data_IF_147142461409
#
_entry.id   IF_147142461409
#
_cell.length_a   1.000
_cell.length_b   1.000
_cell.length_c   1.000
_cell.angle_alpha   90.00
_cell.angle_beta   90.00
_cell.angle_gamma   90.00
#
_symmetry.space_group_name_H-M   'P 1'
#
loop_
_entity.id
_entity.type
_entity.pdbx_description
1 polymer ?
#
# COMPACT_ATOMS: atom_id res chain seq x y z
N UNK A 1 18.61 -4.59 25.65
CA UNK A 1 19.08 -5.01 24.63
C UNK A 1 17.72 -5.31 23.58
N UNK A 2 17.77 -4.29 22.22
CA UNK A 2 16.28 -4.33 21.86
C UNK A 2 15.85 -5.83 21.21
N UNK A 3 14.67 -6.22 21.27
CA UNK A 3 14.29 -7.88 20.85
C UNK A 3 14.75 -8.15 19.69
N UNK A 4 15.78 -9.08 18.99
CA UNK A 4 15.66 -9.63 17.43
C UNK A 4 14.69 -10.69 18.10
N UNK A 5 13.77 -10.74 17.36
CA UNK A 5 13.18 -12.14 16.81
C UNK A 5 13.84 -13.25 16.24
N UNK A 6 13.97 -14.12 16.82
CA UNK A 6 15.26 -15.06 15.78
C UNK A 6 14.22 -16.03 15.06
N UNK A 7 15.28 -14.04 13.75
CA UNK A 7 14.47 -15.08 12.48
C UNK A 7 16.00 -15.88 11.93
N UNK A 8 14.89 -17.04 11.58
CA UNK A 8 16.76 -17.66 10.88
C UNK A 8 17.39 -16.63 9.97
N UNK A 9 18.69 -17.12 10.16
CA UNK A 9 19.79 -16.76 9.50
C UNK A 9 19.61 -16.90 7.78
N UNK A 10 19.16 -18.09 7.51
CA UNK A 10 19.13 -18.02 5.87
C UNK A 10 17.42 -17.19 5.48
N UNK A 11 16.78 -17.05 6.18
CA UNK A 11 15.83 -15.95 5.61
C UNK A 11 15.96 -14.99 5.53
N UNK A 12 17.21 -14.54 6.51
CA UNK A 12 17.71 -13.05 6.76
C UNK A 12 18.19 -12.71 5.35
N UNK A 13 19.44 -14.00 5.60
CA UNK A 13 19.97 -13.84 4.13
C UNK A 13 19.62 -13.64 3.05
N UNK A 14 18.19 -14.68 2.44
CA UNK A 14 17.53 -14.31 1.31
C UNK A 14 17.04 -13.28 1.07
N UNK A 15 16.32 -12.55 2.41
CA UNK A 15 15.26 -11.33 2.62
C UNK A 15 16.83 -9.95 1.89
N UNK A 16 17.84 -10.08 2.24
CA UNK A 16 18.43 -9.36 2.07
C UNK A 16 19.32 -9.23 0.49
N UNK A 17 19.45 -10.17 0.25
CA UNK A 17 19.62 -10.76 -1.18
C UNK A 17 18.83 -10.50 -2.23
N UNK A 18 17.95 -9.36 -1.72
CA UNK A 18 16.71 -9.00 -2.83
C UNK A 18 17.08 -7.53 -3.66
N UNK A 19 15.88 -6.80 -4.54
CA UNK A 19 15.92 -5.34 -4.81
C UNK A 19 15.91 -4.51 -3.85
N UNK A 20 17.07 -3.27 -3.14
CA UNK A 20 17.46 -2.25 -2.80
C UNK A 20 15.87 -1.91 -2.31
N UNK A 21 14.86 -1.50 -2.59
CA UNK A 21 13.60 -1.25 -2.41
C UNK A 21 12.85 -1.72 -1.42
N UNK A 22 13.57 -3.72 -1.02
CA UNK A 22 13.42 -4.58 0.11
C UNK A 22 14.59 -4.69 1.31
N UNK A 23 15.04 -4.44 0.68
CA UNK A 23 16.25 -4.53 1.35
C UNK A 23 16.85 -3.84 2.30
N UNK A 24 16.76 -2.35 2.11
CA UNK A 24 16.44 -1.08 2.95
C UNK A 24 15.37 -0.96 4.12
N UNK A 25 14.77 -1.83 3.81
CA UNK A 25 13.33 -2.15 4.79
C UNK A 25 13.79 -3.27 5.60
N UNK A 26 14.31 -4.27 5.28
CA UNK A 26 14.66 -5.26 6.18
C UNK A 26 15.58 -4.68 6.91
N UNK A 27 16.48 -4.08 6.81
CA UNK A 27 18.08 -3.72 7.52
C UNK A 27 17.04 -2.72 8.28
N UNK A 28 16.35 -1.93 8.11
CA UNK A 28 15.58 -0.83 9.11
C UNK A 28 14.56 -1.54 9.69
N UNK A 29 13.59 -2.87 9.29
CA UNK A 29 12.53 -2.57 10.47
C UNK A 29 12.49 -4.26 10.93
N UNK A 30 13.27 -5.03 10.68
CA UNK A 30 13.71 -6.28 11.12
C UNK A 30 15.23 -6.39 11.69
N UNK A 31 16.21 -5.88 11.23
CA UNK A 31 17.19 -6.20 12.06
C UNK A 31 17.92 -4.48 13.01
N UNK A 32 17.56 -3.85 12.69
CA UNK A 32 17.46 -2.67 13.47
C UNK A 32 18.64 -1.97 13.41
N UNK A 33 19.05 -2.09 11.84
CA UNK A 33 20.43 -1.51 11.31
C UNK A 33 20.56 -0.61 11.60
N UNK A 34 21.49 0.71 11.84
CA UNK A 34 21.71 1.89 12.13
C UNK A 34 21.01 2.60 10.80
N UNK A 35 21.14 4.06 11.15
CA UNK A 35 20.46 4.79 9.74
C UNK A 35 21.12 5.21 9.05
N UNK A 36 22.47 5.51 8.94
CA UNK A 36 23.63 5.34 7.90
C UNK A 36 23.27 3.85 6.57
N UNK A 37 23.30 3.02 7.67
CA UNK A 37 23.49 1.32 6.80
C UNK A 37 22.01 1.63 5.66
N UNK A 38 20.74 1.75 6.36
CA UNK A 38 20.05 1.14 5.36
C UNK A 38 19.36 2.61 4.53
N UNK A 39 19.96 3.89 4.93
CA UNK A 39 19.64 5.25 4.42
C UNK A 39 20.64 4.80 3.13
N UNK A 40 22.46 4.08 3.10
CA UNK A 40 22.97 4.08 1.82
C UNK A 40 22.29 3.09 1.20
N UNK A 41 21.49 1.50 1.44
CA UNK A 41 21.12 0.63 0.80
C UNK A 41 19.55 1.48 0.00
N UNK A 42 18.99 2.62 0.81
CA UNK A 42 17.84 3.14 -0.02
C UNK A 42 18.39 4.13 -1.32
N UNK A 43 19.78 4.36 -0.62
CA UNK A 43 19.80 5.48 -2.06
C UNK A 43 20.43 5.12 -3.52
N UNK A 44 20.43 3.64 -3.24
CA UNK A 44 20.58 2.74 -4.18
C UNK A 44 19.77 2.89 -5.44
N UNK A 45 18.42 2.77 -5.24
CA UNK A 45 17.30 2.91 -5.76
C UNK A 45 17.31 4.13 -6.85
N UNK A 46 17.97 4.68 -6.95
CA UNK A 46 18.30 5.90 -7.76
C UNK A 46 18.83 5.63 -9.10
N UNK A 47 19.78 4.68 -8.97
CA UNK A 47 20.33 3.70 -10.22
C UNK A 47 20.15 2.40 -10.24
N UNK A 48 19.62 1.52 -9.44
CA UNK A 48 19.87 0.02 -9.59
C UNK A 48 18.56 -0.45 -8.88
N UNK A 49 17.84 -1.86 -9.47
CA UNK A 49 16.87 -1.79 -8.93
C UNK A 49 15.68 -1.43 -10.09
N UNK A 50 13.76 -2.43 -9.56
CA UNK A 50 12.83 -1.96 -9.97
C UNK A 50 12.26 -0.21 -9.77
N UNK A 51 12.71 0.08 -8.69
CA UNK A 51 12.84 1.67 -8.43
C UNK A 51 13.49 2.99 -9.86
N UNK A 52 14.80 2.13 -9.79
CA UNK A 52 15.51 3.00 -11.02
C UNK A 52 14.95 2.83 -12.40
N UNK A 53 14.46 1.38 -12.81
CA UNK A 53 13.44 1.36 -13.84
C UNK A 53 12.51 1.52 -14.36
N UNK A 54 11.54 2.23 -13.45
CA UNK A 54 10.49 3.12 -12.99
C UNK A 54 10.87 4.54 -13.25
N UNK A 55 12.03 4.82 -12.58
CA UNK A 55 12.04 6.41 -12.85
C UNK A 55 12.77 6.60 -14.45
N UNK A 56 13.51 5.34 -14.92
CA UNK A 56 13.28 5.42 -16.46
C UNK A 56 12.39 5.68 -17.42
N UNK A 57 11.29 4.87 -16.80
CA UNK A 57 9.92 5.07 -17.79
C UNK A 57 8.76 6.25 -17.62
N UNK A 58 9.49 7.37 -16.90
CA UNK A 58 8.88 8.27 -16.74
C UNK A 58 8.87 9.26 -17.81
N UNK A 59 7.81 9.92 -18.41
CA UNK A 59 7.51 10.53 -19.87
C UNK A 59 7.92 12.26 -19.76
N UNK A 60 7.90 12.59 -20.62
CA UNK A 60 9.10 14.29 -20.63
C UNK A 60 7.81 14.92 -19.89
N UNK A 61 6.48 14.58 -19.64
CA UNK A 61 5.55 15.39 -19.01
C UNK A 61 5.28 15.07 -17.38
N UNK A 62 6.09 14.54 -17.33
CA UNK A 62 5.88 13.37 -16.01
C UNK A 62 5.58 12.87 -15.00
N UNK A 63 4.65 11.90 -16.39
CA UNK A 63 3.50 10.70 -16.25
C UNK A 63 4.16 9.36 -16.77
N UNK A 64 3.71 8.83 -16.18
CA UNK A 64 4.12 7.18 -17.07
C UNK A 64 2.92 6.69 -17.78
N UNK A 65 3.24 6.11 -18.69
CA UNK A 65 1.93 5.65 -19.82
C UNK A 65 1.04 7.21 -20.17
N UNK A 66 1.83 8.36 -20.36
CA UNK A 66 0.47 9.41 -20.15
C UNK A 66 -0.62 9.35 -19.86
N UNK A 67 -1.49 8.45 -18.72
CA UNK A 67 -2.63 8.93 -17.88
C UNK A 67 -2.21 8.97 -16.44
N UNK A 68 -3.64 9.57 -15.90
CA UNK A 68 -3.20 9.39 -14.51
C UNK A 68 -3.66 8.27 -14.04
N UNK A 69 -5.03 7.44 -14.17
CA UNK A 69 -5.09 6.16 -13.83
C UNK A 69 -5.72 5.50 -14.85
N UNK A 70 -5.52 5.78 -16.03
CA UNK A 70 -5.72 4.98 -17.18
C UNK A 70 -4.46 5.34 -18.08
N UNK A 71 -3.75 4.73 -19.07
CA UNK A 71 -2.88 4.93 -20.14
C UNK A 71 -3.39 5.27 -20.74
N UNK A 72 -2.98 6.44 -21.63
CA UNK A 72 -3.71 7.05 -23.28
C UNK A 72 -3.02 6.67 -23.98
N UNK A 73 -1.88 5.81 -24.08
CA UNK A 73 -0.71 5.33 -25.31
C UNK A 73 -0.45 3.74 -24.45
N UNK A 74 -0.79 2.63 -25.46
CA UNK A 74 0.09 1.56 -25.03
C UNK A 74 1.52 1.82 -25.40
N UNK A 75 2.30 1.38 -24.30
CA UNK A 75 3.57 1.36 -24.02
C UNK A 75 4.51 -0.07 -24.59
N UNK A 76 5.03 -0.48 -25.46
CA UNK A 76 5.35 -1.58 -25.97
C UNK A 76 6.58 -2.31 -24.77
N UNK A 77 7.07 -1.57 -23.72
CA UNK A 77 7.45 -2.25 -22.99
C UNK A 77 6.83 -2.46 -21.88
N UNK A 78 5.21 -2.83 -21.82
CA UNK A 78 4.53 -3.30 -20.68
C UNK A 78 3.83 -4.35 -20.70
N UNK A 79 4.18 -5.68 -19.84
CA UNK A 79 3.88 -6.44 -20.02
C UNK A 79 1.98 -7.12 -19.82
N UNK A 80 1.38 -8.03 -20.68
CA UNK A 80 -0.08 -7.68 -20.12
C UNK A 80 -0.40 -9.12 -19.83
N UNK A 81 -0.79 -8.96 -18.60
CA UNK A 81 -1.31 -10.39 -17.97
C UNK A 81 -2.65 -10.13 -18.18
N UNK A 82 -3.29 -11.29 -18.77
CA UNK A 82 -4.77 -11.85 -19.55
C UNK A 82 -5.93 -11.56 -18.00
N UNK A 83 -7.08 -10.93 -18.22
CA UNK A 83 -8.00 -11.12 -16.93
C UNK A 83 -8.87 -12.90 -17.43
N UNK A 84 -9.70 -12.99 -16.71
CA UNK A 84 -10.71 -14.25 -16.78
C UNK A 84 -11.47 -13.49 -18.11
N UNK A 85 -12.20 -13.84 -18.72
CA UNK A 85 -12.96 -13.95 -20.59
C UNK A 85 -13.78 -13.04 -19.94
N UNK A 86 -14.37 -12.94 -19.32
CA UNK A 86 -15.55 -11.70 -18.59
C UNK A 86 -15.04 -10.70 -17.83
N UNK A 87 -13.72 -10.40 -17.74
CA UNK A 87 -13.36 -9.11 -17.50
C UNK A 87 -12.31 -8.87 -18.44
N UNK A 88 -12.72 -8.02 -20.09
CA UNK A 88 -11.70 -7.70 -20.65
C UNK A 88 -10.64 -6.29 -20.52
N UNK A 89 -10.90 -5.80 -19.19
CA UNK A 89 -10.56 -4.51 -19.45
C UNK A 89 -9.43 -5.16 -17.85
N UNK A 90 -8.02 -5.34 -18.67
CA UNK A 90 -6.80 -5.49 -17.83
C UNK A 90 -6.66 -4.48 -16.80
N UNK A 91 -6.51 -4.20 -15.88
CA UNK A 91 -5.79 -2.92 -15.09
C UNK A 91 -5.21 -2.30 -15.17
N UNK A 92 -4.78 -1.54 -15.82
CA UNK A 92 -3.70 -1.00 -16.28
C UNK A 92 -2.31 -0.06 -15.23
N UNK A 93 -1.73 -1.01 -14.46
CA UNK A 93 -0.81 -0.89 -13.70
C UNK A 93 0.09 0.41 -13.84
N UNK A 94 0.66 0.36 -14.99
CA UNK A 94 1.51 1.16 -15.67
C UNK A 94 1.23 2.69 -15.66
N UNK A 95 0.05 3.27 -15.14
CA UNK A 95 -0.77 4.46 -15.13
C UNK A 95 0.45 5.36 -14.53
N UNK A 96 0.02 6.33 -14.36
CA UNK A 96 0.55 7.50 -13.26
C UNK A 96 1.14 7.68 -11.70
N UNK A 97 -0.78 7.30 -11.57
CA UNK A 97 -0.99 7.18 -10.00
C UNK A 97 -0.47 5.72 -9.43
N UNK A 98 -0.12 4.59 -10.04
CA UNK A 98 0.03 3.89 -9.57
C UNK A 98 1.66 3.54 -9.43
N UNK A 99 2.51 4.09 -10.44
CA UNK A 99 3.69 3.97 -10.16
C UNK A 99 4.19 4.92 -9.69
N UNK A 100 4.05 6.35 -9.46
CA UNK A 100 3.69 7.12 -8.10
C UNK A 100 3.53 6.77 -6.80
N UNK A 101 2.79 6.07 -6.48
CA UNK A 101 2.25 5.49 -5.36
C UNK A 101 3.30 3.92 -4.71
N UNK A 102 3.21 3.22 -5.97
CA UNK A 102 4.40 2.29 -5.88
C UNK A 102 6.02 2.80 -5.41
N UNK A 103 6.57 4.14 -6.13
CA UNK A 103 8.08 4.49 -6.05
C UNK A 103 7.42 4.86 -4.38
N UNK A 104 6.72 5.65 -4.22
CA UNK A 104 6.84 6.26 -2.83
C UNK A 104 6.66 5.02 -1.37
N UNK A 105 5.75 4.44 -1.94
CA UNK A 105 5.57 2.88 -1.50
C UNK A 105 7.01 1.97 -0.52
N UNK A 106 7.99 2.06 -2.15
CA UNK A 106 9.27 1.27 -2.04
C UNK A 106 10.18 2.81 -0.85
N UNK A 107 9.56 3.88 -0.92
CA UNK A 107 10.32 4.61 0.03
C UNK A 107 11.57 5.46 -0.63
N UNK A 108 11.12 5.71 -1.90
CA UNK A 108 11.99 6.22 -3.21
C UNK A 108 12.01 7.82 -2.31
N UNK A 109 13.07 8.68 -2.98
CA UNK A 109 13.65 10.03 -2.05
C UNK A 109 12.82 10.56 -3.15
N UNK A 110 11.83 11.73 -3.00
CA UNK A 110 11.00 12.36 -3.37
C UNK A 110 11.99 13.67 -4.16
N UNK A 111 12.74 13.98 -3.58
CA UNK A 111 13.95 14.68 -4.60
C UNK A 111 14.58 13.92 -5.75
N UNK A 112 14.15 12.64 -6.20
CA UNK A 112 14.42 12.22 -7.34
C UNK A 112 13.69 12.27 -8.61
N UNK A 113 12.54 12.80 -7.86
CA UNK A 113 11.21 13.64 -9.13
C UNK A 113 10.45 14.72 -8.75
N UNK A 114 11.81 15.51 -8.83
CA UNK A 114 12.18 17.39 -8.28
C UNK A 114 11.12 16.98 -9.85
N UNK A 115 10.70 18.75 -9.35
CA UNK A 115 9.63 19.01 -10.92
C UNK A 115 8.46 18.35 -11.37
N UNK A 116 8.23 16.83 -10.91
CA UNK A 116 6.78 15.84 -11.23
C UNK A 116 5.84 16.54 -11.28
N UNK A 117 5.79 16.77 -9.68
CA UNK A 117 4.61 17.90 -8.67
C UNK A 117 3.89 19.00 -9.89
N UNK A 118 4.81 19.88 -9.84
CA UNK A 118 4.35 21.01 -11.29
C UNK A 118 4.17 19.99 -12.73
N UNK A 119 4.87 19.28 -13.07
CA UNK A 119 4.47 19.15 -14.26
C UNK A 119 2.98 18.30 -14.55
N UNK A 120 2.85 17.47 -13.47
CA UNK A 120 1.24 16.84 -12.65
C UNK A 120 0.31 18.14 -12.89
N UNK A 121 0.42 19.28 -12.74
CA UNK A 121 -0.64 20.50 -12.67
C UNK A 121 -1.46 20.69 -13.85
N UNK A 122 -0.91 20.08 -15.10
CA UNK A 122 -1.65 20.24 -16.11
C UNK A 122 -2.34 18.70 -16.61
N UNK A 123 -2.29 17.53 -15.67
CA UNK A 123 -2.30 16.87 -16.38
C UNK A 123 -4.07 16.26 -15.50
N UNK A 124 -4.78 15.52 -16.05
CA UNK A 124 -6.52 15.80 -15.61
C UNK A 124 -6.63 14.28 -15.89
N UNK A 125 -7.68 14.12 -14.50
CA UNK A 125 -8.31 12.83 -14.08
C UNK A 125 -8.99 12.44 -15.59
N UNK A 126 -9.12 10.96 -16.24
CA UNK A 126 -9.71 10.43 -17.18
C UNK A 126 -11.46 10.59 -16.60
N UNK A 127 -11.87 10.59 -15.18
CA UNK A 127 -13.09 10.93 -14.92
C UNK A 127 -13.57 12.27 -15.01
N UNK A 128 -14.35 12.97 -15.57
CA UNK A 128 -14.88 14.60 -15.89
C UNK A 128 -13.87 14.93 -16.00
N UNK A 129 -12.98 15.27 -16.50
CA UNK A 129 -11.63 15.99 -16.84
C UNK A 129 -11.16 16.62 -15.37
N UNK A 130 -11.27 16.28 -14.23
CA UNK A 130 -10.45 16.85 -13.12
C UNK A 130 -9.39 17.21 -13.01
N UNK A 131 -8.77 18.08 -11.95
CA UNK A 131 -7.32 18.35 -12.20
C UNK A 131 -6.99 17.50 -11.00
N UNK A 132 -5.57 16.85 -11.58
CA UNK A 132 -4.99 15.83 -11.25
C UNK A 132 -4.46 15.93 -9.61
N UNK A 133 -4.31 17.03 -9.22
CA UNK A 133 -3.98 17.40 -7.54
C UNK A 133 -5.23 18.10 -6.48
N UNK A 134 -6.33 17.98 -7.19
CA UNK A 134 -7.59 18.10 -7.13
C UNK A 134 -8.23 17.10 -6.95
N UNK A 135 -7.72 15.51 -6.88
CA UNK A 135 -8.69 14.70 -6.24
C UNK A 135 -9.65 14.36 -7.36
N UNK A 136 -10.00 12.93 -6.91
CA UNK A 136 -10.97 12.87 -8.09
C UNK A 136 -12.50 12.61 -7.12
N UNK A 137 -13.31 11.58 -7.61
CA UNK A 137 -14.44 11.26 -6.88
C UNK A 137 -14.16 9.70 -6.15
N UNK A 138 -13.52 8.47 -6.28
CA UNK A 138 -13.04 7.36 -6.09
C UNK A 138 -12.00 7.68 -4.75
N UNK A 139 -12.50 7.06 -3.54
CA UNK A 139 -11.98 6.93 -2.25
C UNK A 139 -10.54 6.73 -2.51
N UNK A 140 -10.23 5.60 -2.96
CA UNK A 140 -9.09 4.77 -3.14
C UNK A 140 -7.95 5.53 -4.20
N UNK A 141 -8.78 6.12 -5.00
CA UNK A 141 -7.66 6.92 -5.74
C UNK A 141 -7.31 8.30 -5.23
N UNK A 142 -8.30 9.09 -4.34
CA UNK A 142 -7.85 9.85 -3.79
C UNK A 142 -6.93 9.88 -2.28
N UNK A 143 -6.92 8.44 -1.89
CA UNK A 143 -5.86 7.97 -0.93
C UNK A 143 -4.22 7.94 -1.28
N UNK A 144 -4.68 7.68 -2.87
CA UNK A 144 -3.17 7.29 -3.30
C UNK A 144 -2.58 9.13 -3.63
N UNK A 145 -3.46 9.71 -4.00
CA UNK A 145 -2.89 11.00 -4.41
C UNK A 145 -2.45 12.00 -3.46
N UNK A 146 -3.71 11.86 -2.52
CA UNK A 146 -2.90 12.67 -0.51
C UNK A 146 -2.14 12.16 -0.37
N UNK A 147 -1.61 11.19 -0.30
CA UNK A 147 -0.15 10.67 0.26
C UNK A 147 1.24 11.21 -0.75
N UNK A 148 0.49 10.51 -2.03
CA UNK A 148 1.83 10.99 -3.30
C UNK A 148 1.70 12.74 -3.37
N UNK A 149 0.94 13.50 -3.42
CA UNK A 149 0.74 14.45 -3.57
C UNK A 149 1.33 15.56 -2.33
N UNK A 150 1.27 15.03 -0.95
CA UNK A 150 2.23 15.56 0.08
C UNK A 150 3.72 15.42 0.28
N UNK A 151 4.18 14.09 -0.58
CA UNK A 151 5.15 13.22 -0.86
C UNK A 151 6.22 14.06 -1.67
N UNK A 152 5.57 14.52 -2.76
CA UNK A 152 6.09 15.42 -3.78
C UNK A 152 6.13 16.98 -3.69
N UNK A 153 5.00 17.61 -2.68
CA UNK A 153 4.91 19.17 -1.92
C UNK A 153 3.81 19.37 -3.08
N UNK A 154 3.17 18.51 -3.60
CA UNK A 154 1.58 19.11 -4.44
C UNK A 154 0.83 19.80 -3.39
N UNK A 155 -0.05 20.99 -3.57
CA UNK A 155 -1.11 21.10 -3.20
C UNK A 155 -2.30 19.99 -3.31
N UNK A 156 -2.47 19.94 -2.06
CA UNK A 156 -3.57 18.12 -1.77
C UNK A 156 -4.55 18.72 -0.84
N UNK A 157 -5.12 19.96 -0.05
CA UNK A 157 -5.74 20.50 0.69
C UNK A 157 -7.48 20.31 0.68
N UNK A 158 -8.00 20.21 -1.00
CA UNK A 158 -8.97 19.92 -1.51
C UNK A 158 -8.91 18.10 -0.72
N UNK A 159 -8.68 17.55 -0.86
CA UNK A 159 -7.95 16.20 -1.04
C UNK A 159 -8.80 15.48 0.52
N UNK A 160 -8.01 16.61 1.61
CA UNK A 160 -7.92 16.70 3.03
C UNK A 160 -9.46 16.70 3.57
N UNK A 161 -10.12 17.99 2.92
CA UNK A 161 -11.37 18.14 3.08
C UNK A 161 -12.42 17.03 2.41
N UNK A 162 -11.99 16.90 1.63
CA UNK A 162 -12.59 15.69 0.67
C UNK A 162 -12.74 14.35 1.66
N UNK A 163 -12.16 13.71 2.55
CA UNK A 163 -11.89 12.65 3.07
C UNK A 163 -12.79 12.91 3.78
N UNK A 164 -12.60 14.22 5.04
CA UNK A 164 -13.50 14.50 5.94
C UNK A 164 -14.70 14.57 5.55
N UNK A 165 -15.41 15.33 4.33
CA UNK A 165 -16.82 15.44 4.08
C UNK A 165 -17.68 13.90 3.76
N UNK A 166 -16.56 13.26 3.49
CA UNK A 166 -17.01 11.72 2.26
C UNK A 166 -17.52 10.70 3.25
N UNK A 167 -16.71 10.58 4.48
CA UNK A 167 -16.57 9.93 5.71
C UNK A 167 -18.44 9.30 5.93
N UNK A 168 -18.07 8.09 5.51
CA UNK A 168 -19.79 7.54 5.93
C UNK A 168 -20.02 7.14 7.39
N UNK A 169 -21.67 7.22 7.48
CA UNK A 169 -21.85 6.84 9.00
C UNK A 169 -21.20 5.68 9.88
N UNK A 170 -20.91 5.10 9.13
CA UNK A 170 -20.19 3.73 10.04
C UNK A 170 -18.81 3.42 9.98
N UNK A 171 -18.23 4.96 9.46
CA UNK A 171 -16.86 5.75 9.93
C UNK A 171 -15.97 4.92 8.67
N UNK A 172 -16.42 4.51 7.82
CA UNK A 172 -15.18 4.29 6.66
C UNK A 172 -15.67 4.87 6.02
N UNK A 173 -15.27 4.17 4.11
CA UNK A 173 -15.22 4.91 2.99
C UNK A 173 -15.84 4.24 2.44
N UNK A 174 -16.35 4.56 1.02
CA UNK A 174 -16.89 3.33 -0.48
C UNK A 174 -16.65 4.26 -1.60
N UNK A 175 -15.89 3.44 -2.77
CA UNK A 175 -15.84 4.10 -4.00
C UNK A 175 -16.71 4.10 -5.02
N UNK A 176 -18.00 3.31 -4.45
CA UNK A 176 -19.08 3.50 -4.61
C UNK A 176 -20.12 4.10 -4.28
N UNK A 177 -19.55 5.44 -3.83
CA UNK A 177 -20.71 6.22 -2.69
C UNK A 177 -21.40 7.39 -3.85
N UNK A 178 -20.29 7.52 -5.24
CA UNK A 178 -20.63 8.04 -5.98
C UNK A 178 -22.45 7.39 -6.97
N UNK A 179 -22.19 6.21 -6.65
CA UNK A 179 -23.28 5.42 -7.16
C UNK A 179 -24.88 5.12 -6.21
N UNK A 180 -24.44 5.93 -4.72
CA UNK A 180 -25.73 5.67 -3.54
C UNK A 180 -24.93 5.15 -2.76
N UNK A 181 -23.91 4.05 -2.97
CA UNK A 181 -23.78 3.05 -1.87
C UNK A 181 -23.50 4.18 -0.34
N UNK A 182 -24.35 3.79 0.42
CA UNK A 182 -24.33 3.96 1.94
C UNK A 182 -23.39 3.43 3.37
N UNK A 183 -22.82 2.56 2.66
CA UNK A 183 -21.97 1.72 3.42
C UNK A 183 -20.63 1.23 3.15
N UNK A 184 -19.74 1.68 4.22
CA UNK A 184 -18.08 1.77 3.93
C UNK A 184 -18.04 0.13 3.41
N UNK A 185 -16.79 0.12 2.58
CA UNK A 185 -15.96 -1.18 1.86
C UNK A 185 -14.54 -1.33 2.67
N UNK A 186 -14.30 -2.59 2.91
CA UNK A 186 -13.17 -2.38 2.97
C UNK A 186 -12.54 -2.56 2.43
N UNK A 187 -12.47 -2.74 0.68
CA UNK A 187 -11.23 -2.29 0.10
C UNK A 187 -11.27 -0.68 0.17
N UNK A 188 -12.01 0.04 -0.14
CA UNK A 188 -12.32 1.62 0.05
C UNK A 188 -11.57 1.93 1.37
N UNK A 189 -11.69 1.53 2.44
CA UNK A 189 -11.37 1.74 3.74
C UNK A 189 -9.90 1.51 4.20
N UNK A 190 -9.35 0.41 4.11
CA UNK A 190 -8.13 0.20 3.72
C UNK A 190 -7.62 1.09 3.05
N UNK A 191 -7.52 1.44 1.90
CA UNK A 191 -6.90 2.32 0.49
C UNK A 191 -6.94 3.55 1.60
N UNK A 192 -7.86 4.04 1.76
CA UNK A 192 -7.88 5.69 2.40
C UNK A 192 -7.27 5.59 3.55
N UNK A 193 -7.35 4.77 4.42
CA UNK A 193 -6.00 4.75 6.05
C UNK A 193 -5.16 4.72 5.51
N UNK A 194 -4.74 3.84 4.15
CA UNK A 194 -3.62 3.85 4.22
C UNK A 194 -2.71 4.84 3.43
N UNK A 195 -3.12 5.95 2.93
CA UNK A 195 -3.57 7.34 2.37
C UNK A 195 -3.25 8.53 3.30
N UNK A 196 -4.17 8.44 4.03
CA UNK A 196 -4.55 9.24 5.57
C UNK A 196 -3.30 9.12 6.17
N UNK A 197 -2.96 7.63 6.49
CA UNK A 197 -1.71 7.46 7.74
C UNK A 197 -0.31 7.83 7.02
N UNK A 198 -0.11 7.63 5.91
CA UNK A 198 1.17 8.17 5.23
C UNK A 198 1.11 9.37 5.13
N UNK A 199 -0.04 10.44 4.94
CA UNK A 199 -0.02 11.92 4.95
C UNK A 199 0.24 12.26 6.71
N UNK A 200 -0.53 11.43 7.57
CA UNK A 200 -0.08 12.07 8.79
C UNK A 200 1.43 11.94 9.28
N UNK A 201 2.13 10.91 8.84
CA UNK A 201 3.40 10.37 9.34
C UNK A 201 4.23 11.67 8.54
N UNK A 202 4.24 12.08 7.19
CA UNK A 202 4.84 12.96 6.38
C UNK A 202 4.83 14.32 6.83
N UNK A 203 4.05 14.94 7.35
CA UNK A 203 3.56 15.81 7.26
C UNK A 203 3.12 16.52 8.64
N UNK A 204 2.83 15.23 9.72
CA UNK A 204 3.10 15.56 11.28
C UNK A 204 1.54 16.20 11.55
N UNK A 205 0.66 16.61 10.20
CA UNK A 205 -0.76 16.86 10.81
C UNK A 205 -1.71 15.83 11.27
N UNK A 206 -2.67 15.99 11.76
CA UNK A 206 -3.31 15.23 12.47
C UNK A 206 -4.89 15.64 12.43
N UNK A 207 -5.25 16.51 11.26
CA UNK A 207 -6.36 17.09 10.87
C UNK A 207 -7.48 15.62 10.38
N UNK A 208 -6.93 14.94 9.82
CA UNK A 208 -7.67 13.16 9.75
C UNK A 208 -7.23 12.42 10.39
N UNK A 209 -7.12 12.57 12.22
CA UNK A 209 -6.63 11.31 12.70
C UNK A 209 -8.12 11.19 13.19
N UNK A 210 -8.93 11.65 13.94
CA UNK A 210 -10.26 11.25 14.16
C UNK A 210 -10.74 10.58 12.69
N UNK A 211 -11.10 11.09 11.61
CA UNK A 211 -11.61 10.16 10.86
C UNK A 211 -11.10 9.12 10.98
N UNK A 212 -9.12 9.12 10.54
CA UNK A 212 -8.74 7.56 10.52
C UNK A 212 -9.26 6.60 11.61
N UNK A 213 -9.24 6.92 12.98
CA UNK A 213 -9.89 6.24 14.04
C UNK A 213 -10.75 5.67 13.92
N UNK A 214 -12.00 6.44 13.39
CA UNK A 214 -12.98 5.82 13.21
C UNK A 214 -13.24 5.19 12.04
N UNK A 215 -12.34 4.92 10.90
CA UNK A 215 -11.91 4.11 10.12
C UNK A 215 -11.75 2.63 10.22
N UNK A 216 -10.72 2.56 11.12
CA UNK A 216 -10.05 1.75 12.06
C UNK A 216 -10.74 1.04 12.33
N UNK A 217 -11.99 1.49 13.83
CA UNK A 217 -12.68 1.05 14.51
C UNK A 217 -13.87 0.25 13.65
N UNK A 218 -14.29 0.44 12.17
CA UNK A 218 -14.90 0.22 11.36
C UNK A 218 -13.90 -1.43 10.86
N UNK A 219 -12.90 -1.45 10.53
CA UNK A 219 -11.91 -2.52 10.80
C UNK A 219 -12.06 -3.60 11.82
N UNK A 220 -11.98 -2.77 12.99
CA UNK A 220 -12.06 -3.81 14.04
C UNK A 220 -12.93 -4.11 14.97
N UNK A 221 -14.41 -3.40 14.68
CA UNK A 221 -15.36 -4.32 14.78
C UNK A 221 -15.81 -5.36 14.08
N UNK A 222 -14.93 -5.78 12.85
CA UNK A 222 -15.60 -7.01 11.99
C UNK A 222 -14.01 -7.65 12.42
N UNK A 223 -13.08 -7.40 13.09
CA UNK A 223 -11.94 -8.46 13.71
C UNK A 223 -11.24 -8.90 12.03
N UNK A 224 -11.10 -7.57 11.51
CA UNK A 224 -11.08 -7.50 10.20
C UNK A 224 -11.21 -8.30 9.30
N UNK A 225 -11.92 -9.47 9.29
CA UNK A 225 -12.62 -10.16 8.35
C UNK A 225 -13.98 -10.50 8.35
N UNK A 226 -14.67 -10.29 9.02
CA UNK A 226 -15.82 -10.53 9.23
C UNK A 226 -17.51 -9.63 9.01
N UNK A 227 -18.29 -10.21 8.00
CA UNK A 227 -19.43 -9.35 8.58
C UNK A 227 -19.93 -9.13 9.58
N UNK A 228 -20.27 -7.67 10.19
CA UNK A 228 -21.04 -7.60 11.75
C UNK A 228 -22.15 -8.00 11.21
N UNK A 229 -22.96 -8.49 10.07
CA UNK A 229 -24.47 -8.64 10.46
C UNK A 229 -24.50 -10.67 10.60
N UNK A 230 -23.27 -11.26 9.95
CA UNK A 230 -23.85 -12.49 9.98
C UNK A 230 -22.44 -13.32 11.14
N UNK A 231 -21.12 -12.64 11.26
CA UNK A 231 -20.19 -13.05 11.56
C UNK A 231 -19.57 -14.26 10.89
N UNK A 232 -20.09 -14.17 9.38
CA UNK A 232 -19.38 -14.94 8.74
C UNK A 232 -18.29 -14.09 7.61
N UNK A 233 -17.14 -14.79 6.67
CA UNK A 233 -16.32 -13.85 6.20
C UNK A 233 -16.67 -13.14 5.54
N UNK A 234 -15.78 -11.84 4.82
CA UNK A 234 -16.35 -11.07 4.32
C UNK A 234 -16.39 -10.89 2.88
N UNK A 235 -15.07 -11.74 2.64
CA UNK A 235 -14.60 -11.98 0.78
C UNK A 235 -13.50 -12.99 0.77
N UNK A 236 -13.44 -13.98 0.22
CA UNK A 236 -12.19 -14.67 -0.14
C UNK A 236 -11.17 -14.18 -0.48
N UNK A 237 -11.22 -12.59 -0.61
CA UNK A 237 -9.75 -11.67 -0.40
C UNK A 237 -9.30 -11.49 0.81
N UNK A 238 -10.07 -11.95 1.72
CA UNK A 238 -9.30 -11.66 3.45
C UNK A 238 -8.34 -12.36 3.78
N UNK A 239 -7.89 -13.68 3.24
CA UNK A 239 -7.52 -14.63 3.53
C UNK A 239 -6.31 -14.65 2.71
N UNK A 240 -6.64 -13.54 1.09
CA UNK A 240 -5.46 -14.14 -0.02
C UNK A 240 -3.93 -13.20 0.20
N UNK A 241 -2.85 -13.93 0.08
CA UNK A 241 -1.38 -13.15 0.49
C UNK A 241 -1.46 -13.19 -0.82
N UNK A 242 -1.12 -11.65 -1.39
CA UNK A 242 -0.40 -11.11 -2.80
C UNK A 242 0.00 -10.07 -2.75
N UNK A 243 1.14 -9.57 -3.82
CA UNK A 243 2.10 -8.59 -3.51
C UNK A 243 2.32 -7.95 -5.04
N UNK A 244 1.98 -7.23 -5.55
CA UNK A 244 1.61 -6.06 -4.95
C UNK A 244 -0.13 -5.54 -4.41
N UNK A 245 -0.27 -5.19 -3.28
CA UNK A 245 -1.32 -5.39 -2.89
C UNK A 245 -2.14 -3.76 -3.36
N UNK A 246 -2.17 -3.09 -4.43
CA UNK A 246 -2.84 -2.04 -5.28
C UNK A 246 -4.08 -1.83 -4.73
N UNK A 247 -5.46 -1.83 -4.65
CA UNK A 247 -6.61 -1.90 -4.60
C UNK A 247 -7.15 -2.73 -3.59
N UNK A 248 -6.92 -4.06 -3.75
CA UNK A 248 -7.45 -4.95 -3.30
C UNK A 248 -6.53 -4.99 -1.45
N UNK A 249 -7.87 -5.40 -0.81
CA UNK A 249 -8.17 -5.73 0.55
C UNK A 249 -7.22 -7.14 1.18
N UNK A 250 -6.35 -7.24 2.17
CA UNK A 250 -6.20 -8.55 2.57
C UNK A 250 -6.10 -7.99 3.78
N UNK A 251 -6.25 -8.79 5.32
CA UNK A 251 -6.09 -9.41 6.33
C UNK A 251 -4.65 -8.77 6.84
N UNK A 252 -3.72 -9.02 5.91
CA UNK A 252 -2.13 -8.79 6.19
C UNK A 252 -1.93 -7.31 5.66
N UNK A 253 -2.50 -6.76 4.73
CA UNK A 253 -2.37 -5.30 4.54
C UNK A 253 -3.19 -4.41 5.66
N UNK A 254 -4.20 -4.93 6.04
CA UNK A 254 -5.06 -4.29 7.61
C UNK A 254 -4.03 -4.47 8.65
N UNK A 255 -3.01 -5.57 9.00
CA UNK A 255 -2.44 -6.11 10.04
C UNK A 255 -1.23 -5.19 9.94
N UNK A 256 -0.91 -4.85 8.86
CA UNK A 256 0.56 -3.58 8.77
C UNK A 256 -0.15 -2.37 8.62
N UNK A 257 -1.61 -1.95 8.58
CA UNK A 257 -1.55 -0.75 8.68
C UNK A 257 -1.94 -0.46 10.19
N UNK A 258 -2.45 -1.40 10.80
CA UNK A 258 -2.82 -1.26 12.15
C UNK A 258 -1.20 -1.20 13.12
N UNK A 259 0.13 -1.99 12.65
CA UNK A 259 0.93 -1.83 13.03
C UNK A 259 2.05 -0.26 12.71
N UNK A 260 1.54 0.26 11.82
CA UNK A 260 2.11 1.65 11.99
C UNK A 260 1.24 2.76 12.43
N UNK A 261 -0.08 2.48 12.76
CA UNK A 261 -0.98 3.58 13.17
C UNK A 261 -0.60 3.39 14.94
N UNK A 262 -0.52 2.53 15.49
CA UNK A 262 -0.16 1.64 16.47
C UNK A 262 1.12 2.44 17.21
N UNK A 263 2.29 2.83 16.07
CA UNK A 263 3.67 3.49 16.06
C UNK A 263 3.47 4.70 16.21
N UNK A 264 2.46 5.31 15.55
CA UNK A 264 2.17 6.84 15.33
C UNK A 264 1.51 7.24 16.42
N UNK A 265 0.38 5.94 16.56
CA UNK A 265 -0.15 6.74 18.02
C UNK A 265 0.41 6.12 19.30
N UNK A 266 1.17 5.87 19.39
CA UNK A 266 1.94 5.34 20.39
C UNK A 266 0.89 3.65 21.75
N UNK A 267 -0.08 3.51 20.23
CA UNK A 267 -0.66 2.54 20.57
C UNK A 267 -0.48 0.90 21.03
N UNK A 268 -0.51 0.04 21.98
CA UNK A 268 -0.98 -1.12 21.61
C UNK A 268 -0.80 -1.76 21.00
N UNK A 269 -0.87 -3.18 20.56
CA UNK A 269 -1.64 -3.82 19.43
C UNK A 269 -3.04 -4.33 19.98
N UNK A 270 -4.45 -3.78 19.27
CA UNK A 270 -5.79 -3.98 19.24
C UNK A 270 -6.16 -5.73 19.58
N UNK A 271 -6.85 -6.06 20.43
CA UNK A 271 -6.83 -7.06 20.78
C UNK A 271 -8.07 -8.41 19.77
N UNK A 272 -8.53 -7.36 19.21
CA UNK A 272 -10.02 -7.71 18.08
C UNK A 272 -9.08 -7.85 16.54
N UNK A 273 -7.64 -7.27 16.68
CA UNK A 273 -6.71 -8.70 15.98
C UNK A 273 -6.26 -9.54 15.52
N UNK A 274 -6.47 -9.90 16.87
CA UNK A 274 -5.52 -11.52 16.84
C UNK A 274 -5.98 -12.53 16.25
N UNK A 275 -7.25 -12.64 15.65
CA UNK A 275 -7.78 -13.87 15.09
C UNK A 275 -6.97 -13.98 13.64
N UNK A 276 -6.88 -12.52 12.94
CA UNK A 276 -6.46 -12.24 11.82
C UNK A 276 -4.74 -12.71 11.99
N UNK A 277 -4.30 -11.83 12.93
CA UNK A 277 -2.71 -12.40 13.43
C UNK A 277 -2.76 -14.10 13.02
N UNK A 278 -3.55 -14.97 14.11
CA UNK A 278 -3.36 -16.55 13.90
C UNK A 278 -3.45 -17.25 12.83
N UNK A 279 -4.58 -16.25 11.87
CA UNK A 279 -4.61 -16.86 10.19
C UNK A 279 -2.98 -16.59 9.76
N UNK A 280 -2.65 -15.49 9.82
CA UNK A 280 -0.76 -14.92 9.17
C UNK A 280 -0.48 -15.87 9.38
N UNK A 281 -0.26 -16.58 10.99
CA UNK A 281 1.07 -17.34 11.15
C UNK A 281 0.57 -18.77 10.32
N UNK A 282 -0.32 -18.93 10.68
CA UNK A 282 -0.87 -20.82 9.76
C UNK A 282 -0.56 -20.50 8.58
N UNK A 283 -0.31 -19.52 8.02
CA UNK A 283 -0.05 -19.27 6.78
C UNK A 283 1.55 -19.60 6.18
N UNK A 284 2.62 -19.23 7.30
CA UNK A 284 3.75 -19.79 7.44
C UNK A 284 3.84 -20.74 6.84
N UNK A 285 4.98 -20.92 6.03
CA UNK A 285 5.47 -22.46 5.93
C UNK A 285 6.79 -23.23 6.50
N UNK A 286 7.19 -24.12 5.89
CA UNK A 286 7.98 -24.87 6.91
C UNK A 286 9.31 -24.97 7.35
N UNK A 287 9.75 -23.51 5.80
CA UNK A 287 11.04 -22.47 5.63
C UNK A 287 10.83 -21.65 6.25
N UNK A 288 9.91 -21.14 7.02
CA UNK A 288 9.64 -20.09 7.94
C UNK A 288 9.20 -18.75 6.75
N UNK A 289 8.97 -18.84 5.53
CA UNK A 289 8.31 -17.92 4.71
C UNK A 289 6.79 -17.61 4.20
N UNK A 290 6.53 -16.72 3.36
CA UNK A 290 5.14 -16.49 3.14
C UNK A 290 5.31 -16.73 1.54
N UNK A 291 4.27 -17.25 0.91
CA UNK A 291 4.72 -17.63 -0.41
C UNK A 291 3.13 -16.73 -1.38
N UNK A 292 3.34 -16.51 -2.47
CA UNK A 292 2.46 -15.87 -3.64
C UNK A 292 1.07 -16.74 -3.62
N UNK A 293 0.36 -16.27 -3.21
CA UNK A 293 -0.73 -16.85 -3.51
C UNK A 293 -1.87 -15.95 -4.78
N UNK A 294 -1.75 -15.34 -5.00
CA UNK A 294 -2.17 -14.99 -6.39
C UNK A 294 -1.92 -13.37 -6.84
N UNK A 295 -2.11 -13.37 -8.82
CA UNK A 295 -1.57 -12.38 -8.70
C UNK A 295 -2.46 -11.63 -10.04
N UNK A 296 -3.15 -9.99 -9.12
CA UNK A 296 -3.90 -9.10 -9.62
C UNK A 296 -3.32 -9.32 -11.28
N UNK A 297 -4.50 -9.59 -12.42
CA UNK A 297 -4.31 -9.34 -13.85
C UNK A 297 -4.12 -7.24 -13.69
N UNK A 298 -4.04 -7.38 -15.00
CA UNK A 298 -3.54 -5.84 -15.72
C UNK A 298 -2.55 -6.01 -16.37
N UNK A 299 -2.03 -4.53 -17.34
CA UNK A 299 -1.01 -4.51 -17.82
C UNK A 299 0.13 -4.06 -16.41
N UNK A 300 1.37 -4.72 -16.23
CA UNK A 300 2.62 -4.01 -15.77
C UNK A 300 3.48 -3.58 -16.39
N UNK A 301 4.79 -2.93 -15.54
CA UNK A 301 6.07 -2.69 -16.18
C UNK A 301 6.82 -3.68 -16.57
N UNK A 302 6.62 -4.77 -15.34
CA UNK A 302 8.03 -5.35 -14.68
C UNK A 302 6.83 -6.16 -13.83
N UNK A 303 7.03 -7.39 -13.69
CA UNK A 303 7.09 -8.67 -12.28
C UNK A 303 7.90 -7.71 -11.12
N UNK A 304 6.95 -7.35 -9.90
CA UNK A 304 7.45 -6.96 -8.86
C UNK A 304 8.07 -7.63 -7.63
N UNK A 305 7.14 -9.14 -8.14
CA UNK A 305 7.38 -9.87 -6.84
C UNK A 305 7.41 -11.31 -7.92
N UNK A 306 7.70 -12.64 -6.98
CA UNK A 306 7.31 -13.89 -7.34
C UNK A 306 5.76 -14.49 -8.20
N UNK A 307 6.38 -16.08 -9.22
CA UNK A 307 5.01 -16.42 -9.42
C UNK A 307 4.08 -16.98 -8.19
N UNK A 308 3.06 -17.18 -8.40
CA UNK A 308 1.99 -17.80 -7.31
C UNK A 308 2.70 -19.29 -7.40
N UNK A 309 2.93 -19.24 -5.33
CA UNK A 309 2.93 -21.31 -5.32
C UNK A 309 4.72 -20.60 -4.88
N UNK A 310 5.18 -19.44 -5.07
CA UNK A 310 6.74 -18.83 -4.91
C UNK A 310 7.05 -18.32 -3.69
N UNK A 311 8.00 -19.14 -3.01
CA UNK A 311 8.32 -17.65 -1.59
C UNK A 311 8.51 -16.66 -2.00
N UNK A 312 7.53 -15.32 -1.50
CA UNK A 312 7.58 -14.09 -1.66
C UNK A 312 8.39 -13.39 -0.46
N UNK A 313 9.73 -12.54 -1.22
CA UNK A 313 10.08 -11.42 -0.28
C UNK A 313 9.39 -10.45 0.51
N UNK A 314 8.49 -9.74 -0.84
CA UNK A 314 7.70 -8.53 0.24
C UNK A 314 6.61 -9.47 1.24
N UNK A 315 5.66 -10.48 1.26
CA UNK A 315 4.56 -10.97 1.64
C UNK A 315 5.64 -11.15 3.22
N UNK A 316 6.64 -12.28 3.41
CA UNK A 316 7.57 -12.54 4.15
C UNK A 316 8.00 -11.25 4.98
N UNK A 317 8.72 -10.04 4.42
CA UNK A 317 8.57 -8.74 5.10
C UNK A 317 7.54 -8.30 5.90
N UNK A 318 6.14 -8.29 4.82
CA UNK A 318 5.08 -7.89 5.74
C UNK A 318 4.56 -8.47 6.49
N UNK A 319 5.14 -10.01 7.13
CA UNK A 319 4.26 -11.14 8.01
C UNK A 319 5.36 -10.76 9.43
N UNK A 320 6.34 -10.79 8.90
CA UNK A 320 7.42 -10.81 10.00
C UNK A 320 7.60 -9.59 10.59
N UNK A 321 7.25 -7.92 9.65
CA UNK A 321 7.06 -7.23 10.65
C UNK A 321 5.46 -6.74 11.33
N UNK A 322 4.80 -7.49 11.40
CA UNK A 322 3.80 -7.90 11.35
C UNK A 322 3.57 -8.41 12.99
N UNK A 323 3.95 -9.97 12.91
CA UNK A 323 4.31 -10.80 13.94
C UNK A 323 5.09 -10.10 15.01
N UNK A 324 6.55 -9.23 14.60
CA UNK A 324 7.12 -8.52 15.37
C UNK A 324 6.57 -8.12 16.21
N UNK A 325 5.59 -6.67 15.83
CA UNK A 325 4.75 -6.25 16.31
C UNK A 325 3.99 -6.75 17.23
N UNK A 326 3.24 -7.81 16.89
CA UNK A 326 1.95 -8.21 17.68
C UNK A 326 3.04 -9.06 18.82
N UNK A 327 4.09 -9.96 18.96
CA UNK A 327 4.13 -10.07 19.78
C UNK A 327 5.01 -9.52 20.76
N UNK A 328 5.47 -8.26 20.32
CA UNK A 328 6.12 -7.32 21.53
C UNK A 328 5.45 -6.65 22.80
N UNK A 329 3.89 -6.52 21.74
CA UNK A 329 2.98 -6.04 22.43
C UNK A 329 2.27 -6.94 23.18
N UNK A 330 2.26 -8.14 23.40
CA UNK A 330 1.10 -9.18 24.43
C UNK A 330 2.39 -10.11 25.51
N UNK A 331 3.83 -8.96 25.11
CA UNK A 331 4.90 -9.35 26.39
C UNK A 331 5.11 -7.59 27.31
N UNK A 332 4.37 -6.86 27.10
CA UNK A 332 4.23 -5.81 27.76
C UNK A 332 3.29 -5.35 28.67
#
# INVERSE_FOLDING_TARGET
>A
MPYRPDMDPEVRDWLLDTDPALRWQVERDLLDEPEPVWRATRELMATEGMAARLLRLQDPDGQWAGGAFFPTRRDPRALVTPGDEDQPLCQPWTATTWTLATLREWGLDAALLAGTAEKLTTVRWEYDDLPYWGGEVDACINAKTLATGAWLGADIEPIVTWFLEHQLPDGGWNCEWVEGSTRSSFHSTINSLAGILWWEQHTGRDDLRDARHRAEEYLLERRLMYRLSSGEPVGPWVRLLHYPFRAVYSSLRALDHLRRASATDGAPPDPRAAEAVEVLRSQRHEDGRWYQGYRLPGERWFEIDVPVGEPSPWLTLHALRVLRWWDAGQRS
#
